data_IF_681310792034
#
_entry.id   IF_681310792034
#
_cell.length_a   1.000
_cell.length_b   1.000
_cell.length_c   1.000
_cell.angle_alpha   90.00
_cell.angle_beta   90.00
_cell.angle_gamma   90.00
#
_symmetry.space_group_name_H-M   'P 1'
#
loop_
_entity.id
_entity.type
_entity.pdbx_description
1 polymer ?
#
# COMPACT_ATOMS: atom_id res chain seq x y z
N UNK A 1 -20.82 5.72 -12.96
CA UNK A 1 -20.55 6.19 -11.99
C UNK A 1 -21.73 7.06 -11.42
N UNK A 2 -23.26 7.52 -11.16
CA UNK A 2 -24.44 7.89 -10.75
C UNK A 2 -24.17 7.12 -9.47
N UNK A 3 -24.60 5.79 -9.14
CA UNK A 3 -24.49 4.90 -8.72
C UNK A 3 -23.80 4.51 -7.56
N UNK A 4 -22.12 4.74 -8.25
CA UNK A 4 -20.93 5.11 -7.35
C UNK A 4 -20.68 6.07 -6.67
N UNK A 5 -21.42 7.38 -6.84
CA UNK A 5 -21.00 8.63 -6.55
C UNK A 5 -22.39 9.03 -5.36
N UNK A 6 -22.69 7.88 -4.75
CA UNK A 6 -24.04 8.35 -3.71
C UNK A 6 -23.49 8.52 -2.56
N UNK A 7 -23.68 9.10 -1.81
CA UNK A 7 -23.23 9.93 -0.48
C UNK A 7 -23.26 8.96 0.68
N UNK A 8 -21.44 8.67 1.09
CA UNK A 8 -21.53 7.89 2.25
C UNK A 8 -20.66 8.71 3.24
N UNK A 9 -20.91 8.73 4.89
CA UNK A 9 -20.30 8.73 5.78
C UNK A 9 -18.96 8.03 5.46
N UNK A 10 -17.46 8.78 5.45
CA UNK A 10 -16.38 7.96 5.89
C UNK A 10 -15.36 8.46 6.50
N UNK A 11 -15.60 7.37 7.52
CA UNK A 11 -13.94 7.79 8.40
C UNK A 11 -12.97 7.60 8.13
N UNK A 12 -12.33 8.78 8.05
CA UNK A 12 -10.48 9.72 7.60
C UNK A 12 -9.73 8.57 7.67
N UNK A 13 -9.49 7.47 8.93
CA UNK A 13 -8.18 7.10 9.02
C UNK A 13 -8.96 5.49 9.69
N UNK A 14 -9.41 4.70 8.78
CA UNK A 14 -10.69 3.52 9.11
C UNK A 14 -9.66 1.85 9.81
N UNK A 15 -8.46 2.15 10.72
CA UNK A 15 -7.83 1.04 11.05
C UNK A 15 -7.70 0.58 12.29
N UNK A 16 -7.43 -0.41 12.67
CA UNK A 16 -7.23 -0.80 14.24
C UNK A 16 -6.86 0.11 15.09
N UNK A 17 -5.34 0.59 15.09
CA UNK A 17 -5.71 1.69 16.22
C UNK A 17 -6.24 2.86 16.45
N UNK A 18 -7.64 3.07 15.20
CA UNK A 18 -8.98 3.46 16.19
C UNK A 18 -9.76 3.23 16.27
N UNK A 19 -9.71 1.66 16.78
CA UNK A 19 -10.85 0.74 17.48
C UNK A 19 -10.67 0.48 18.59
N UNK A 20 -11.22 0.45 19.25
CA UNK A 20 -12.04 0.40 20.39
C UNK A 20 -12.62 -1.21 20.79
N UNK A 21 -11.71 -2.22 21.53
CA UNK A 21 -12.59 -3.16 21.82
C UNK A 21 -12.58 -3.40 23.31
N UNK A 22 -13.84 -4.18 23.69
CA UNK A 22 -13.75 -4.75 25.24
C UNK A 22 -12.92 -5.84 25.67
N UNK A 23 -12.35 -5.33 26.68
CA UNK A 23 -11.12 -6.22 27.00
C UNK A 23 -10.99 -7.44 27.34
N UNK A 24 -12.57 -8.03 28.13
CA UNK A 24 -13.09 -9.19 28.35
C UNK A 24 -13.66 -10.26 27.19
N UNK A 25 -14.29 -9.41 26.06
CA UNK A 25 -14.68 -9.97 24.57
C UNK A 25 -13.91 -8.73 23.32
N UNK A 26 -13.39 -8.97 22.62
CA UNK A 26 -12.38 -8.29 21.91
C UNK A 26 -13.44 -8.42 20.62
N UNK A 27 -14.41 -9.07 20.30
CA UNK A 27 -15.58 -8.65 19.53
C UNK A 27 -16.29 -7.68 19.62
N UNK A 28 -16.52 -7.14 20.88
CA UNK A 28 -17.56 -6.11 21.13
C UNK A 28 -16.60 -4.85 21.08
N UNK A 29 -16.70 -4.32 19.92
CA UNK A 29 -16.52 -2.38 19.39
C UNK A 29 -16.79 -1.98 20.42
N UNK A 30 -16.16 -1.00 21.48
CA UNK A 30 -16.27 -0.29 22.49
C UNK A 30 -16.42 1.30 22.04
N UNK A 31 -15.50 1.64 21.13
CA UNK A 31 -15.03 3.42 20.13
C UNK A 31 -14.25 2.94 19.20
N UNK A 32 -14.92 4.07 18.47
CA UNK A 32 -14.08 4.68 17.25
C UNK A 32 -13.52 5.86 17.63
N UNK A 33 -12.66 6.56 17.34
CA UNK A 33 -11.51 7.43 17.46
C UNK A 33 -11.50 8.23 16.38
N UNK A 34 -10.74 9.29 16.25
CA UNK A 34 -9.84 10.05 15.14
C UNK A 34 -11.00 10.25 14.12
N UNK A 35 -12.15 11.19 14.35
CA UNK A 35 -13.18 11.78 13.76
C UNK A 35 -12.81 13.28 13.09
N UNK A 36 -12.42 13.73 13.41
CA UNK A 36 -11.97 15.31 12.87
C UNK A 36 -11.98 15.84 11.62
N UNK A 37 -11.81 14.82 10.76
CA UNK A 37 -11.49 14.69 9.22
C UNK A 37 -13.00 13.74 8.57
N UNK A 38 -13.46 13.67 9.28
CA UNK A 38 -14.91 12.38 9.14
C UNK A 38 -15.84 13.78 7.53
N UNK A 39 -16.26 12.96 6.71
CA UNK A 39 -17.19 13.99 5.73
C UNK A 39 -17.87 12.70 4.45
N UNK A 40 -19.01 13.42 4.34
CA UNK A 40 -19.47 13.28 3.23
C UNK A 40 -19.14 12.80 2.00
N UNK A 41 -18.16 11.68 1.32
CA UNK A 41 -18.13 11.65 0.47
C UNK A 41 -18.72 10.97 -0.61
N UNK A 42 -18.56 10.73 -1.91
CA UNK A 42 -19.01 9.81 -2.92
C UNK A 42 -18.52 8.17 -2.60
N UNK A 43 -19.33 7.27 -2.96
CA UNK A 43 -19.21 6.13 -2.32
C UNK A 43 -17.74 5.58 -2.86
N UNK A 44 -17.28 5.86 -3.86
CA UNK A 44 -16.30 5.16 -4.70
C UNK A 44 -14.51 5.92 -4.21
N UNK A 45 -15.01 6.76 -3.07
CA UNK A 45 -14.44 7.39 -2.46
C UNK A 45 -13.77 6.24 -1.23
N UNK A 46 -14.49 6.20 -0.48
CA UNK A 46 -14.17 4.97 0.65
C UNK A 46 -13.66 3.59 -0.25
N UNK A 47 -14.11 3.19 -1.46
CA UNK A 47 -13.63 1.64 -2.22
C UNK A 47 -12.55 1.96 -2.37
N UNK A 48 -12.13 2.90 -2.63
CA UNK A 48 -10.33 3.47 -2.78
C UNK A 48 -9.28 2.93 -2.03
N UNK A 49 -10.08 2.76 -0.32
CA UNK A 49 -9.09 2.60 0.74
C UNK A 49 -9.71 1.10 1.03
N UNK A 50 -8.68 0.16 2.10
CA UNK A 50 -8.77 -1.17 2.22
C UNK A 50 -8.03 -0.83 3.41
N UNK A 51 -8.85 -1.08 4.54
CA UNK A 51 -8.51 -0.57 6.22
C UNK A 51 -7.30 -1.97 6.11
N UNK A 52 -5.91 -2.08 7.28
CA UNK A 52 -5.47 -2.74 7.55
C UNK A 52 -5.57 -4.39 8.17
N UNK A 53 -6.77 -4.22 8.72
CA UNK A 53 -7.23 -5.66 9.05
C UNK A 53 -7.79 -6.12 8.00
N UNK A 54 -8.69 -5.65 6.85
CA UNK A 54 -9.17 -6.13 5.51
C UNK A 54 -8.14 -6.28 4.25
N UNK A 55 -6.59 -6.20 4.83
CA UNK A 55 -5.48 -6.38 3.79
C UNK A 55 -5.06 -7.73 3.80
N UNK A 56 -4.38 -8.72 2.78
CA UNK A 56 -4.27 -9.54 2.82
C UNK A 56 -2.61 -9.74 3.29
N UNK A 57 -1.83 -10.43 3.83
CA UNK A 57 -0.67 -10.78 4.11
C UNK A 57 0.20 -11.26 2.83
N UNK A 58 0.97 -10.01 2.17
CA UNK A 58 1.63 -10.29 1.22
C UNK A 58 3.09 -10.62 1.41
N UNK A 59 3.44 -12.16 1.04
CA UNK A 59 4.62 -12.64 1.30
C UNK A 59 5.74 -12.35 -0.09
N UNK A 60 6.70 -11.95 -0.20
CA UNK A 60 7.49 -11.81 -1.35
C UNK A 60 8.06 -12.97 -1.37
N UNK A 61 8.00 -13.42 -2.96
CA UNK A 61 8.78 -14.77 -3.31
C UNK A 61 10.28 -14.81 -3.07
N UNK A 62 10.81 -13.53 -2.86
CA UNK A 62 12.30 -13.31 -3.01
C UNK A 62 12.86 -13.00 -1.49
N UNK A 63 12.54 -11.94 -0.84
CA UNK A 63 12.54 -11.93 -0.15
C UNK A 63 12.38 -12.50 1.67
N UNK A 64 10.81 -13.01 1.13
CA UNK A 64 10.67 -14.32 2.49
C UNK A 64 11.18 -15.31 2.29
N UNK A 65 11.58 -16.10 1.29
CA UNK A 65 12.32 -17.67 1.25
C UNK A 65 12.82 -18.12 2.55
N UNK A 66 13.28 -17.07 2.80
CA UNK A 66 13.95 -17.75 4.05
C UNK A 66 13.52 -17.92 5.37
N UNK A 67 12.60 -17.21 6.26
CA UNK A 67 11.84 -16.65 7.12
C UNK A 67 10.74 -16.96 7.15
N UNK A 68 9.89 -17.96 5.93
CA UNK A 68 8.80 -18.32 6.05
C UNK A 68 8.05 -19.40 6.60
N UNK A 69 8.27 -19.07 8.11
CA UNK A 69 6.91 -19.31 8.94
C UNK A 69 6.34 -18.95 9.71
N UNK A 70 5.32 -17.56 9.33
CA UNK A 70 4.58 -17.23 10.27
C UNK A 70 3.46 -18.27 10.51
N UNK A 71 2.74 -18.53 12.05
CA UNK A 71 2.34 -19.36 12.33
C UNK A 71 0.72 -19.22 11.27
N UNK A 72 0.77 -20.92 10.98
CA UNK A 72 -0.50 -20.64 10.14
C UNK A 72 -2.27 -20.42 10.69
N UNK A 73 -1.99 -19.88 11.62
CA UNK A 73 -2.93 -19.61 12.37
C UNK A 73 -3.12 -18.08 12.30
N UNK A 74 -1.72 -17.26 12.29
CA UNK A 74 -2.02 -15.78 12.12
C UNK A 74 -2.55 -16.03 10.22
N UNK A 75 -2.02 -16.61 9.47
CA UNK A 75 -2.30 -16.43 8.18
C UNK A 75 -3.35 -16.54 7.75
N UNK A 76 -3.94 -17.74 8.28
CA UNK A 76 -5.95 -18.12 8.22
C UNK A 76 -6.48 -17.11 8.69
N UNK A 77 -6.11 -16.37 10.30
CA UNK A 77 -7.31 -14.94 10.74
C UNK A 77 -7.28 -14.08 9.61
N UNK A 78 -5.90 -13.18 9.24
CA UNK A 78 -5.81 -12.04 8.39
C UNK A 78 -6.63 -12.69 6.57
N UNK A 79 -6.33 -13.70 6.51
CA UNK A 79 -7.34 -14.02 5.43
C UNK A 79 -8.66 -14.13 5.63
N UNK A 80 -9.31 -14.37 6.66
CA UNK A 80 -10.43 -14.71 7.19
C UNK A 80 -11.12 -13.16 7.57
N UNK A 81 -10.59 -12.10 8.02
CA UNK A 81 -10.96 -10.72 8.35
C UNK A 81 -10.91 -10.21 6.47
N UNK A 82 -9.78 -10.42 5.94
CA UNK A 82 -9.91 -9.74 4.26
C UNK A 82 -10.82 -10.28 3.75
N UNK A 83 -11.49 -11.62 3.85
CA UNK A 83 -12.42 -11.98 3.14
C UNK A 83 -13.96 -11.32 3.78
N UNK A 84 -14.13 -11.29 5.00
CA UNK A 84 -14.80 -10.63 5.88
C UNK A 84 -15.26 -9.28 5.24
N UNK A 85 -13.97 -8.45 5.39
CA UNK A 85 -14.39 -6.75 4.59
C UNK A 85 -14.84 -7.01 3.27
N UNK A 86 -14.22 -7.78 2.26
CA UNK A 86 -14.53 -8.21 1.08
C UNK A 86 -16.25 -8.28 1.03
N UNK A 87 -17.01 -9.07 1.72
CA UNK A 87 -18.11 -9.37 1.75
C UNK A 87 -18.90 -8.48 2.78
N UNK A 88 -18.47 -7.82 3.46
CA UNK A 88 -19.23 -6.37 4.09
C UNK A 88 -19.64 -5.22 3.35
N UNK A 89 -18.16 -5.34 2.68
CA UNK A 89 -18.22 -3.93 1.27
C UNK A 89 -19.32 -4.74 0.74
N UNK A 90 -19.49 -5.56 -0.01
CA UNK A 90 -20.54 -6.14 -1.35
C UNK A 90 -21.99 -5.70 -0.90
N UNK A 91 -22.10 -5.93 0.85
CA UNK A 91 -23.28 -6.51 1.11
C UNK A 91 -23.93 -4.73 2.05
N UNK A 92 -22.77 -3.87 1.86
CA UNK A 92 -23.60 -2.58 1.55
C UNK A 92 -23.56 -1.61 0.53
N UNK A 93 -25.03 -1.59 0.19
CA UNK A 93 -25.34 -1.00 -1.32
C UNK A 93 -25.04 0.03 -1.70
N UNK A 94 -24.40 1.09 -1.28
CA UNK A 94 -23.72 2.38 -1.42
C UNK A 94 -22.35 2.21 -2.15
N UNK A 95 -21.60 1.00 -1.11
CA UNK A 95 -20.35 0.53 -1.20
C UNK A 95 -20.26 0.12 -2.30
N UNK A 96 -20.89 -1.30 -2.63
CA UNK A 96 -20.60 -1.89 -3.68
C UNK A 96 -20.88 -1.45 -4.67
N UNK A 97 -21.64 -0.49 -5.45
CA UNK A 97 -21.57 0.72 -6.41
C UNK A 97 -20.54 1.33 -6.68
N UNK A 98 -19.71 1.87 -5.19
CA UNK A 98 -18.39 2.59 -5.51
C UNK A 98 -17.01 1.66 -5.72
N UNK A 99 -17.20 0.54 -5.03
CA UNK A 99 -16.19 -0.73 -5.23
C UNK A 99 -16.08 -1.48 -6.46
N UNK A 100 -17.36 -1.03 -7.27
CA UNK A 100 -17.28 -1.66 -8.70
C UNK A 100 -16.99 -0.69 -9.63
N UNK A 101 -16.87 0.70 -9.37
CA UNK A 101 -16.61 1.30 -10.27
C UNK A 101 -15.02 1.24 -10.82
N UNK A 102 -14.40 1.65 -12.12
CA UNK A 102 -13.43 1.13 -12.79
C UNK A 102 -11.96 1.85 -11.89
N UNK A 103 -11.52 0.85 -11.24
CA UNK A 103 -10.67 1.14 -10.39
C UNK A 103 -9.47 2.58 -10.77
N UNK A 104 -9.11 3.01 -11.84
CA UNK A 104 -8.25 3.74 -12.54
C UNK A 104 -9.36 5.27 -12.46
N UNK A 105 -10.84 5.07 -12.76
CA UNK A 105 -11.28 6.07 -12.56
C UNK A 105 -11.45 6.32 -11.16
N UNK A 106 -11.76 5.31 -9.90
CA UNK A 106 -11.65 5.78 -8.12
C UNK A 106 -10.26 6.23 -7.77
N UNK A 107 -9.33 5.80 -8.36
CA UNK A 107 -8.23 6.38 -7.95
C UNK A 107 -8.17 7.60 -8.70
N UNK A 108 -8.49 7.99 -9.94
CA UNK A 108 -7.84 9.71 -10.02
C UNK A 108 -9.60 10.55 -9.58
N UNK A 109 -10.11 10.25 -9.56
CA UNK A 109 -11.20 11.44 -8.30
C UNK A 109 -10.57 11.26 -7.02
N UNK A 110 -10.56 9.70 -6.39
CA UNK A 110 -10.02 10.14 -5.46
C UNK A 110 -8.30 10.61 -4.71
N UNK A 111 -7.55 10.66 -5.57
CA UNK A 111 -6.19 11.21 -5.43
C UNK A 111 -6.05 12.18 -4.67
N UNK A 112 -7.08 13.25 -4.67
CA UNK A 112 -6.60 14.79 -4.21
C UNK A 112 -6.92 14.49 -2.88
N UNK A 113 -8.32 13.66 -2.51
CA UNK A 113 -8.63 13.39 -0.80
C UNK A 113 -8.14 12.64 -0.34
N UNK A 114 -6.94 11.69 -0.50
CA UNK A 114 -6.15 11.49 0.90
C UNK A 114 -4.75 11.68 0.88
N UNK A 115 -4.80 12.68 -0.07
CA UNK A 115 -2.98 13.41 -0.23
C UNK A 115 -2.34 11.88 -0.81
N UNK A 116 -2.95 11.20 -1.59
CA UNK A 116 -2.63 10.57 -2.56
C UNK A 116 -1.34 10.72 -3.46
N UNK A 117 -1.36 12.49 -3.97
CA UNK A 117 -1.07 13.08 -4.89
C UNK A 117 0.34 13.70 -4.40
N UNK A 118 1.02 13.21 -3.75
CA UNK A 118 2.21 13.22 -3.03
C UNK A 118 3.02 13.70 -3.48
N UNK A 119 3.40 13.07 -4.94
CA UNK A 119 4.49 13.74 -6.09
C UNK A 119 4.09 14.08 -7.81
N UNK A 120 4.73 14.17 -8.04
CA UNK A 120 4.35 14.15 -9.58
C UNK A 120 4.62 12.90 -10.38
N UNK A 121 5.53 11.87 -10.04
CA UNK A 121 5.50 10.65 -10.35
C UNK A 121 4.05 9.94 -9.72
N UNK A 122 3.35 10.03 -8.81
CA UNK A 122 1.93 9.86 -8.16
C UNK A 122 0.81 10.08 -9.37
N UNK A 123 1.26 11.74 -9.73
CA UNK A 123 0.06 12.47 -10.48
C UNK A 123 0.09 11.58 -11.94
N UNK A 124 1.17 11.71 -12.93
CA UNK A 124 1.87 11.00 -14.17
C UNK A 124 1.60 9.73 -14.31
N UNK A 125 1.32 8.43 -13.42
CA UNK A 125 0.80 7.47 -13.14
C UNK A 125 -0.26 7.48 -13.27
N UNK A 126 -1.12 8.09 -12.69
CA UNK A 126 -2.65 8.44 -12.67
C UNK A 126 -3.12 8.52 -13.87
N UNK A 127 -2.57 10.45 -14.87
CA UNK A 127 -2.63 10.22 -15.90
C UNK A 127 -3.18 9.04 -17.13
N UNK A 128 -1.28 8.88 -17.11
CA UNK A 128 -1.04 7.44 -18.01
C UNK A 128 -2.45 6.55 -17.90
N UNK A 129 -2.53 6.35 -16.79
CA UNK A 129 -3.23 5.24 -16.24
C UNK A 129 -4.95 5.51 -16.93
N UNK A 130 -4.92 6.36 -17.06
CA UNK A 130 -7.08 7.21 -17.61
C UNK A 130 -6.51 7.34 -18.76
N UNK A 131 -5.07 7.63 -19.73
CA UNK A 131 -4.87 7.50 -20.90
C UNK A 131 -4.84 5.98 -21.58
N UNK A 132 -4.46 5.02 -20.78
CA UNK A 132 -4.19 3.80 -21.07
C UNK A 132 -6.01 3.27 -21.24
N UNK A 133 -7.16 3.65 -20.36
CA UNK A 133 -8.46 3.32 -20.53
C UNK A 133 -8.85 4.17 -21.15
N UNK A 134 -8.51 5.23 -21.45
CA UNK A 134 -9.60 6.06 -22.28
C UNK A 134 -10.85 5.56 -22.64
N UNK A 135 -10.65 4.89 -24.04
CA UNK A 135 -11.80 4.60 -24.88
C UNK A 135 -12.16 3.00 -24.14
N UNK A 136 -11.91 2.37 -23.44
CA UNK A 136 -12.55 1.21 -22.82
C UNK A 136 -13.46 1.97 -21.40
N UNK A 137 -13.14 2.70 -20.65
CA UNK A 137 -14.03 3.87 -20.30
C UNK A 137 -15.45 4.85 -20.69
N UNK A 138 -15.25 4.50 -22.07
CA UNK A 138 -16.06 5.28 -22.83
C UNK A 138 -16.52 6.68 -22.94
N UNK A 139 -14.95 7.42 -22.93
CA UNK A 139 -14.99 8.39 -22.69
C UNK A 139 -14.79 9.15 -24.33
N UNK A 140 -15.34 10.30 -24.22
CA UNK A 140 -15.54 10.70 -25.66
C UNK A 140 -14.67 11.37 -26.18
N UNK A 141 -13.79 11.16 -27.92
CA UNK A 141 -12.96 11.79 -28.53
C UNK A 141 -11.55 11.03 -27.83
N UNK A 142 -10.36 11.46 -28.11
CA UNK A 142 -9.14 11.28 -27.82
C UNK A 142 -9.00 12.04 -26.40
N UNK A 143 -7.80 11.31 -25.22
CA UNK A 143 -7.42 11.33 -24.02
C UNK A 143 -6.66 12.89 -24.67
N UNK A 144 -6.93 13.84 -23.75
CA UNK A 144 -6.36 15.21 -23.51
C UNK A 144 -4.88 15.23 -23.08
N UNK A 145 -5.06 14.00 -22.21
CA UNK A 145 -3.24 13.86 -22.09
C UNK A 145 -2.88 12.60 -22.57
N UNK A 146 -1.62 12.75 -23.14
CA UNK A 146 -0.90 12.21 -24.28
C UNK A 146 0.45 11.61 -23.99
N UNK A 147 0.98 10.89 -23.24
CA UNK A 147 2.12 10.83 -22.72
C UNK A 147 3.18 10.08 -23.65
N UNK A 148 4.29 10.14 -24.31
CA UNK A 148 5.07 9.94 -25.29
C UNK A 148 6.11 8.62 -24.69
N UNK A 149 6.47 8.11 -25.41
CA UNK A 149 7.41 6.74 -25.12
C UNK A 149 7.97 6.61 -24.50
N UNK A 150 8.93 7.68 -24.66
CA UNK A 150 10.28 7.84 -23.69
C UNK A 150 9.39 8.18 -22.29
N UNK A 151 8.81 9.20 -22.08
CA UNK A 151 7.86 9.54 -20.45
C UNK A 151 7.52 8.41 -20.14
N UNK A 152 7.08 7.68 -21.17
CA UNK A 152 6.31 5.98 -20.01
C UNK A 152 7.67 5.59 -20.23
N UNK A 153 8.82 5.26 -20.25
CA UNK A 153 9.46 4.13 -20.09
C UNK A 153 10.29 4.87 -18.54
N UNK A 154 10.42 6.29 -18.71
CA UNK A 154 10.96 6.77 -17.41
C UNK A 154 9.92 7.04 -16.24
N UNK A 155 8.38 6.32 -16.25
CA UNK A 155 7.84 6.45 -15.63
C UNK A 155 7.30 4.96 -15.00
N UNK A 156 7.71 4.35 -15.92
CA UNK A 156 7.97 2.49 -15.42
C UNK A 156 8.85 2.50 -14.85
N UNK A 157 10.16 2.87 -15.08
CA UNK A 157 11.65 3.36 -13.67
C UNK A 157 11.23 3.52 -12.68
N UNK A 158 10.24 4.59 -12.28
CA UNK A 158 10.15 5.38 -11.27
C UNK A 158 8.92 4.41 -10.57
N UNK A 159 8.46 4.14 -11.20
CA UNK A 159 7.20 2.81 -10.44
C UNK A 159 7.63 1.52 -10.36
N UNK A 160 8.63 1.40 -10.90
CA UNK A 160 9.66 -0.32 -10.15
C UNK A 160 10.48 0.12 -9.54
N UNK A 161 10.78 1.37 -9.16
CA UNK A 161 11.83 1.56 -7.61
C UNK A 161 10.85 1.38 -6.35
N UNK A 162 9.61 2.00 -6.94
CA UNK A 162 8.82 2.36 -5.45
C UNK A 162 8.11 1.54 -5.00
N UNK A 163 8.06 0.57 -6.48
CA UNK A 163 7.05 -0.93 -6.10
C UNK A 163 8.24 -1.92 -5.36
N UNK A 164 9.61 -1.69 -5.76
CA UNK A 164 10.45 -2.33 -5.02
C UNK A 164 11.09 -1.63 -3.68
N UNK A 165 11.19 -0.67 -2.97
CA UNK A 165 11.28 -0.14 -1.90
C UNK A 165 9.87 -0.40 -1.11
N UNK A 166 8.22 -0.34 -1.30
CA UNK A 166 7.13 -0.90 -0.85
C UNK A 166 7.36 -2.39 -0.63
N UNK A 167 8.02 -3.26 -1.77
CA UNK A 167 8.30 -4.42 -1.29
C UNK A 167 9.44 -4.89 -0.29
N UNK A 168 10.19 -4.04 -0.06
CA UNK A 168 11.63 -3.68 1.18
C UNK A 168 10.62 -3.98 2.65
N UNK A 169 10.09 -2.95 2.36
CA UNK A 169 9.24 -1.31 3.63
C UNK A 169 8.25 -3.04 4.39
N UNK A 170 7.63 -3.88 3.51
CA UNK A 170 6.77 -4.65 3.78
C UNK A 170 7.74 -6.00 4.35
N UNK A 171 8.40 -6.25 3.93
CA UNK A 171 9.18 -7.24 4.34
C UNK A 171 10.05 -6.97 5.64
N UNK A 172 10.39 -5.37 6.04
CA UNK A 172 10.83 -5.09 7.17
C UNK A 172 9.90 -5.33 7.86
N UNK A 173 8.87 -4.81 7.94
CA UNK A 173 7.54 -4.62 8.75
C UNK A 173 7.25 -5.84 9.34
N UNK A 174 7.34 -6.96 8.67
CA UNK A 174 6.84 -8.47 9.05
C UNK A 174 8.54 -8.81 10.10
N UNK A 175 9.81 -8.67 9.01
CA UNK A 175 10.78 -9.36 9.85
C UNK A 175 11.30 -8.74 11.16
N UNK A 176 11.04 -7.46 11.43
CA UNK A 176 11.03 -6.56 12.83
C UNK A 176 10.15 -6.40 13.59
N UNK A 177 8.66 -6.89 13.16
CA UNK A 177 7.31 -6.65 13.96
C UNK A 177 7.34 -4.86 14.32
N UNK A 178 7.52 -3.76 13.29
CA UNK A 178 7.53 -2.81 12.98
C UNK A 178 6.52 -2.52 12.35
N UNK A 179 5.71 -1.05 12.63
CA UNK A 179 4.70 -0.33 11.70
C UNK A 179 5.30 -0.26 10.32
N UNK A 180 4.63 0.78 9.71
CA UNK A 180 4.42 1.04 8.01
C UNK A 180 6.24 2.08 7.81
N UNK A 181 5.93 2.80 8.56
CA UNK A 181 6.82 3.94 8.74
C UNK A 181 7.96 3.44 9.51
N UNK A 182 8.08 2.37 9.68
CA UNK A 182 9.61 1.60 10.70
C UNK A 182 9.50 2.16 12.56
N UNK A 183 8.21 2.54 12.39
CA UNK A 183 8.21 2.71 13.79
C UNK A 183 7.88 1.73 14.78
N UNK A 184 9.04 1.93 16.02
CA UNK A 184 9.58 0.40 16.68
C UNK A 184 8.85 0.78 18.32
N UNK A 185 7.93 0.34 18.93
CA UNK A 185 7.70 0.24 20.35
C UNK A 185 9.33 0.11 21.64
N UNK A 186 9.11 1.01 22.16
CA UNK A 186 10.68 1.31 22.99
C UNK A 186 11.54 -0.37 24.00
N UNK A 187 10.00 -1.07 24.20
CA UNK A 187 10.71 -2.50 24.56
C UNK A 187 11.24 -3.43 23.46
N UNK A 188 10.90 -3.00 22.47
CA UNK A 188 10.98 -4.11 21.41
C UNK A 188 12.45 -3.42 20.30
N UNK A 189 12.69 -2.36 20.95
CA UNK A 189 13.96 -1.35 19.99
C UNK A 189 15.61 -2.14 20.19
N UNK A 190 15.79 -2.48 21.67
CA UNK A 190 17.28 -3.05 21.66
C UNK A 190 17.02 -4.39 20.95
N UNK A 191 16.35 -5.54 21.18
CA UNK A 191 16.40 -6.37 20.32
C UNK A 191 16.11 -6.31 18.60
N UNK A 192 15.49 -5.35 18.31
CA UNK A 192 15.13 -5.02 16.68
C UNK A 192 16.45 -4.81 16.09
N UNK A 193 17.23 -3.52 16.76
CA UNK A 193 18.26 -3.18 16.37
C UNK A 193 19.33 -3.73 15.62
N UNK A 194 19.45 -4.82 16.08
CA UNK A 194 21.06 -6.00 15.76
C UNK A 194 20.13 -6.34 14.80
N UNK A 195 19.13 -7.17 14.72
CA UNK A 195 18.35 -7.48 13.60
C UNK A 195 18.45 -6.87 12.35
N UNK A 196 17.66 -5.49 12.53
CA UNK A 196 17.42 -4.65 11.30
C UNK A 196 19.05 -4.41 10.24
N UNK A 197 19.99 -4.44 11.53
CA UNK A 197 21.17 -3.83 10.73
C UNK A 197 21.92 -5.08 10.22
N UNK A 198 21.67 -6.50 10.44
CA UNK A 198 21.97 -7.22 9.84
C UNK A 198 21.22 -7.40 8.84
N UNK A 199 20.06 -7.19 8.75
CA UNK A 199 19.18 -7.32 7.62
C UNK A 199 19.91 -6.52 6.58
N UNK A 200 20.09 -5.29 7.12
CA UNK A 200 20.60 -4.45 5.58
C UNK A 200 22.55 -5.01 5.19
N UNK A 201 23.32 -5.50 6.06
CA UNK A 201 23.93 -5.80 5.43
C UNK A 201 23.94 -6.82 4.70
N UNK A 202 23.20 -8.05 5.16
CA UNK A 202 22.62 -9.60 3.96
C UNK A 202 22.28 -8.50 2.86
N UNK A 203 21.15 -7.56 2.80
CA UNK A 203 20.84 -6.76 1.61
C UNK A 203 21.51 -6.49 0.88
N UNK A 204 23.07 -5.57 1.38
CA UNK A 204 23.40 -4.96 0.20
C UNK A 204 24.49 -6.09 -0.21
N UNK A 205 25.06 -7.18 0.72
CA UNK A 205 25.82 -8.22 -0.05
C UNK A 205 24.81 -9.07 -1.06
N UNK A 206 24.36 -9.22 -1.17
CA UNK A 206 23.32 -9.77 -2.37
C UNK A 206 22.96 -8.24 -3.24
N UNK A 207 23.06 -7.61 -3.24
CA UNK A 207 23.10 -7.01 -4.05
C UNK A 207 24.49 -6.60 -5.22
N UNK A 208 25.38 -6.86 -4.40
CA UNK A 208 26.45 -6.49 -4.67
C UNK A 208 27.30 -8.05 -5.33
N UNK A 209 26.54 -9.17 -5.53
CA UNK A 209 26.45 -10.65 -5.52
C UNK A 209 25.93 -10.44 -6.83
N UNK A 210 24.68 -9.91 -6.73
CA UNK A 210 24.07 -10.18 -7.97
C UNK A 210 23.93 -8.85 -8.91
N UNK A 211 25.09 -7.83 -8.80
CA UNK A 211 25.14 -6.87 -9.99
C UNK A 211 25.06 -7.15 -11.05
N UNK A 212 25.46 -6.25 -12.24
CA UNK A 212 25.17 -6.70 -13.66
C UNK A 212 26.94 -6.49 -13.99
N UNK A 213 27.35 -7.14 -14.71
CA UNK A 213 28.50 -7.23 -15.61
C UNK A 213 29.33 -5.95 -15.61
N UNK A 214 29.04 -4.63 -15.86
CA UNK A 214 28.54 -3.47 -16.31
C UNK A 214 28.54 -2.26 -15.24
N UNK A 215 28.50 -2.90 -13.76
CA UNK A 215 27.81 -2.15 -13.17
C UNK A 215 29.59 -2.22 -11.50
N UNK A 216 29.61 -0.99 -11.13
CA UNK A 216 30.39 -0.85 -10.36
C UNK A 216 29.71 -1.19 -8.74
N UNK A 217 30.93 -2.12 -7.87
CA UNK A 217 30.38 -1.74 -6.35
C UNK A 217 29.41 -0.46 -6.03
N UNK A 218 30.52 0.58 -6.24
CA UNK A 218 29.92 1.72 -5.53
C UNK A 218 28.45 2.32 -6.38
N UNK A 219 27.84 2.32 -7.33
CA UNK A 219 26.98 2.01 -8.05
C UNK A 219 26.05 0.83 -7.45
N UNK A 220 26.52 -0.27 -7.19
CA UNK A 220 25.45 -1.04 -6.71
C UNK A 220 25.12 -1.00 -5.34
N UNK A 221 26.08 -0.63 -4.80
CA UNK A 221 26.09 0.15 -3.19
C UNK A 221 24.82 1.07 -2.89
N UNK A 222 24.72 2.31 -3.83
CA UNK A 222 24.04 3.65 -3.94
C UNK A 222 22.75 2.98 -4.49
N UNK A 223 22.39 2.01 -5.38
CA UNK A 223 21.09 1.32 -5.61
C UNK A 223 20.57 0.94 -4.42
N UNK A 224 20.88 0.00 -4.06
CA UNK A 224 20.96 -0.58 -2.13
C UNK A 224 20.52 0.09 -1.68
N UNK A 225 21.57 1.17 -1.67
CA UNK A 225 21.12 2.38 -0.30
C UNK A 225 19.69 3.50 -0.56
N UNK A 226 19.62 3.55 -1.55
CA UNK A 226 18.13 4.24 -2.35
C UNK A 226 16.89 3.11 -2.29
N UNK A 227 16.77 1.74 -2.46
CA UNK A 227 16.21 1.09 -2.54
C UNK A 227 15.74 0.86 -0.96
N UNK A 228 16.85 1.12 -0.05
CA UNK A 228 16.45 0.80 1.97
C UNK A 228 15.45 1.99 2.40
N UNK A 229 14.64 1.39 3.21
CA UNK A 229 13.11 2.32 2.94
C UNK A 229 13.31 3.09 4.43
N UNK A 230 14.21 2.55 5.55
CA UNK A 230 14.56 3.18 6.90
C UNK A 230 16.15 3.97 6.69
N UNK A 231 16.21 4.44 8.17
CA UNK A 231 17.37 5.60 8.45
C UNK A 231 18.18 4.69 9.77
N UNK A 232 19.35 4.87 9.97
CA UNK A 232 20.09 4.13 10.91
C UNK A 232 20.70 2.98 10.69
N UNK A 233 21.09 2.62 9.28
CA UNK A 233 21.71 1.87 8.86
C UNK A 233 23.18 1.32 9.28
#
# INVERSE_FOLDING_TARGET
MEAASKPILTHPDFHTRNIFVDKDDPAKVTGLIDWPHAAVNPAFIAGTETPDFGELLFFDKELDQTKSQEQPDVANGVERCAKAWALLTSLCPKLDKGIKLDERLSKFFAGPHFDRIIDECALRSLLINLEDAWEKLGMPGVCPYQSSADHRKIMQSMIDERDDRHRMRRYLMRALHCDSDGWVAKEKWDPNLPVYRETYKEWVETCLKEREENETEAEARETADRLWPFDLR
#
